data_IF_323716620762
#
_entry.id   IF_323716620762
#
_cell.length_a   1.000
_cell.length_b   1.000
_cell.length_c   1.000
_cell.angle_alpha   90.00
_cell.angle_beta   90.00
_cell.angle_gamma   90.00
#
_symmetry.space_group_name_H-M   'P 1'
#
loop_
_entity.id
_entity.type
_entity.pdbx_description
1 polymer ?
#
# COMPACT_ATOMS: atom_id res chain seq x y z
N UNK A 1 24.18 32.59 9.20
CA UNK A 1 23.70 32.38 7.19
C UNK A 1 22.73 31.35 7.52
N UNK A 2 21.37 30.68 7.60
CA UNK A 2 20.97 29.86 7.88
C UNK A 2 20.94 29.31 6.31
N UNK A 3 21.62 27.67 6.31
CA UNK A 3 21.67 27.08 5.29
C UNK A 3 20.40 25.81 5.69
N UNK A 4 19.26 26.17 4.72
CA UNK A 4 17.98 25.64 4.74
C UNK A 4 17.55 24.73 3.82
N UNK A 5 17.89 23.33 3.75
CA UNK A 5 17.69 22.30 2.85
C UNK A 5 16.60 22.15 2.71
N UNK A 6 16.29 21.97 1.25
CA UNK A 6 14.70 22.16 0.46
C UNK A 6 14.10 20.77 1.32
N UNK A 7 13.12 21.29 1.21
CA UNK A 7 12.15 19.90 2.01
C UNK A 7 11.38 19.23 0.48
N UNK A 8 11.67 18.55 -0.06
CA UNK A 8 11.48 17.66 -0.99
C UNK A 8 9.90 16.90 -1.44
N UNK A 9 9.22 17.43 -0.83
CA UNK A 9 7.99 16.57 0.03
C UNK A 9 6.93 16.57 -1.65
N UNK A 10 7.48 15.30 -2.45
CA UNK A 10 6.40 14.91 -3.40
C UNK A 10 4.89 15.26 -3.51
N UNK A 11 4.36 16.38 -4.05
CA UNK A 11 3.51 16.67 -3.63
C UNK A 11 2.24 15.95 -4.52
N UNK A 12 1.30 15.23 -3.82
CA UNK A 12 0.12 15.13 -4.89
C UNK A 12 -0.37 16.10 -5.71
N UNK A 13 -0.05 15.44 -7.15
CA UNK A 13 -0.50 16.79 -8.64
C UNK A 13 -2.22 16.54 -8.69
N UNK A 14 -2.55 18.08 -7.74
CA UNK A 14 -3.95 17.95 -7.72
C UNK A 14 -4.07 19.61 -8.70
N UNK A 15 -2.60 19.52 -9.36
CA UNK A 15 -3.02 21.20 -10.28
C UNK A 15 -4.09 20.89 -12.30
N UNK A 16 -4.79 21.21 -11.54
CA UNK A 16 -6.03 20.53 -13.15
C UNK A 16 -6.03 21.71 -14.36
N UNK A 17 -4.69 22.56 -14.64
CA UNK A 17 -3.84 22.85 -15.50
C UNK A 17 -3.13 22.19 -16.29
N UNK A 18 -3.60 21.48 -17.06
CA UNK A 18 -3.39 20.77 -18.25
C UNK A 18 -4.31 21.65 -19.27
N UNK A 19 -3.80 21.94 -19.83
CA UNK A 19 -4.60 23.54 -20.61
C UNK A 19 -4.65 22.68 -22.11
N UNK A 20 -5.84 22.18 -22.00
CA UNK A 20 -6.56 21.90 -23.92
C UNK A 20 -5.47 21.96 -24.82
N UNK A 21 -4.99 21.08 -25.20
CA UNK A 21 -4.39 20.67 -26.68
C UNK A 21 -3.54 19.27 -26.37
N UNK A 22 -3.94 18.05 -26.03
CA UNK A 22 -3.60 16.85 -26.66
C UNK A 22 -4.51 15.68 -26.92
N UNK A 23 -5.36 15.62 -28.19
CA UNK A 23 -6.07 14.64 -28.94
C UNK A 23 -5.01 13.70 -29.06
N UNK A 24 -4.91 12.63 -28.21
CA UNK A 24 -4.17 11.57 -28.57
C UNK A 24 -3.66 10.40 -27.09
N UNK A 25 -3.56 9.34 -27.64
CA UNK A 25 -3.06 8.46 -26.21
C UNK A 25 -1.92 8.65 -25.80
N UNK A 26 -1.54 9.63 -25.12
CA UNK A 26 -0.70 9.82 -24.24
C UNK A 26 -0.78 9.03 -22.66
N UNK A 27 0.14 7.81 -23.15
CA UNK A 27 0.10 7.19 -21.53
C UNK A 27 0.59 8.07 -20.69
N UNK A 28 -0.31 8.13 -19.27
CA UNK A 28 0.95 8.80 -17.91
C UNK A 28 2.11 8.72 -17.83
N UNK A 29 3.02 9.14 -18.19
CA UNK A 29 4.31 9.45 -18.16
C UNK A 29 4.69 8.70 -17.08
N UNK A 30 6.07 8.08 -16.90
CA UNK A 30 6.58 8.16 -15.62
C UNK A 30 6.83 8.77 -14.66
N UNK A 31 6.13 8.65 -13.32
CA UNK A 31 5.96 9.99 -12.48
C UNK A 31 7.74 10.08 -11.99
N UNK A 32 8.83 9.50 -12.32
CA UNK A 32 9.96 9.07 -11.84
C UNK A 32 10.75 10.19 -12.91
N UNK A 33 10.28 10.85 -13.96
CA UNK A 33 10.77 11.71 -14.74
C UNK A 33 9.86 12.80 -14.74
N UNK A 34 9.55 13.20 -13.91
CA UNK A 34 8.83 14.10 -13.31
C UNK A 34 10.45 15.43 -12.64
N UNK A 35 10.14 16.40 -12.87
CA UNK A 35 10.96 17.62 -12.74
C UNK A 35 10.32 17.63 -10.98
N UNK A 36 12.08 17.34 -10.16
CA UNK A 36 12.22 17.27 -8.93
C UNK A 36 11.59 15.92 -8.62
N UNK A 37 11.92 14.63 -8.90
CA UNK A 37 11.34 13.56 -8.50
C UNK A 37 12.97 13.23 -7.45
N UNK A 38 12.64 12.62 -6.63
CA UNK A 38 13.86 12.25 -5.75
C UNK A 38 14.06 10.72 -5.43
N UNK A 39 14.50 10.02 -5.84
CA UNK A 39 14.98 8.72 -6.03
C UNK A 39 15.39 8.53 -4.09
N UNK A 40 13.84 7.97 -3.33
CA UNK A 40 14.17 7.54 -2.14
C UNK A 40 14.76 6.24 -1.71
N UNK A 41 14.42 5.09 -2.63
CA UNK A 41 14.70 4.20 -2.67
C UNK A 41 15.32 3.53 -3.57
N UNK A 42 16.24 2.43 -3.69
CA UNK A 42 16.61 1.94 -5.29
C UNK A 42 15.54 0.79 -5.80
N UNK A 43 15.55 0.70 -7.16
CA UNK A 43 14.77 -0.13 -7.46
C UNK A 43 14.38 -1.43 -7.06
N UNK A 44 15.65 -2.47 -6.82
CA UNK A 44 15.77 -3.51 -6.07
C UNK A 44 15.07 -3.73 -4.97
N UNK A 45 15.23 -2.76 -3.77
CA UNK A 45 14.68 -2.20 -2.63
C UNK A 45 12.90 -2.12 -3.04
N UNK A 46 12.14 -1.12 -4.11
CA UNK A 46 10.99 -1.14 -4.32
C UNK A 46 10.36 -2.04 -5.07
N UNK A 47 11.11 -3.25 -5.59
CA UNK A 47 10.52 -4.42 -5.57
C UNK A 47 10.15 -5.16 -4.79
N UNK A 48 11.30 -5.15 -4.26
CA UNK A 48 11.10 -6.17 -2.61
C UNK A 48 9.78 -5.37 -2.06
N UNK A 49 10.01 -4.38 -1.82
CA UNK A 49 8.23 -4.09 -0.88
C UNK A 49 7.38 -3.82 -1.47
N UNK A 50 7.43 -4.02 -2.77
CA UNK A 50 5.96 -4.56 -3.68
C UNK A 50 5.63 -5.85 -3.48
N UNK A 51 6.43 -6.39 -2.90
CA UNK A 51 6.05 -8.32 -3.12
C UNK A 51 5.43 -8.49 -1.79
N UNK A 52 6.40 -7.58 -0.46
CA UNK A 52 5.94 -7.58 0.67
C UNK A 52 4.27 -6.86 1.08
N UNK A 53 4.35 -6.26 0.51
CA UNK A 53 3.25 -5.22 0.94
C UNK A 53 1.62 -6.29 0.13
N UNK A 54 2.05 -6.85 -1.43
CA UNK A 54 1.05 -7.96 -1.83
C UNK A 54 0.86 -8.93 -0.60
N UNK A 55 2.36 -9.28 -0.04
CA UNK A 55 1.62 -10.51 0.86
C UNK A 55 1.19 -10.09 2.07
N UNK A 56 1.14 -9.00 2.17
CA UNK A 56 0.02 -8.26 3.54
C UNK A 56 -1.23 -8.67 3.09
N UNK A 57 -1.30 -8.01 1.90
CA UNK A 57 -2.87 -8.57 1.24
C UNK A 57 -3.37 -10.08 0.97
N UNK A 58 -2.24 -10.39 0.81
CA UNK A 58 -3.34 -12.18 0.44
C UNK A 58 -2.43 -13.15 1.61
N UNK A 59 -1.50 -12.75 2.45
CA UNK A 59 -1.28 -13.78 3.81
C UNK A 59 -1.62 -12.89 5.21
N UNK A 60 -1.84 -11.59 5.17
CA UNK A 60 -1.20 -10.54 6.49
C UNK A 60 -2.32 -9.99 6.72
N UNK A 61 -2.44 -9.22 7.34
CA UNK A 61 -3.52 -8.24 8.02
C UNK A 61 -4.21 -7.84 6.99
N UNK A 62 -4.00 -7.37 5.54
CA UNK A 62 -5.08 -6.38 4.90
C UNK A 62 -5.76 -6.98 3.53
N UNK A 63 -5.62 -8.43 4.15
CA UNK A 63 -6.41 -9.88 3.55
C UNK A 63 -7.92 -8.75 2.93
N UNK A 64 -8.81 -8.32 3.75
CA UNK A 64 -9.64 -7.92 3.72
C UNK A 64 -10.11 -6.79 2.74
N UNK A 65 -8.51 -6.07 1.77
CA UNK A 65 -8.64 -5.13 0.94
C UNK A 65 -8.69 -6.14 -0.25
N UNK A 66 -8.15 -7.32 -0.51
CA UNK A 66 -8.12 -7.99 -1.89
C UNK A 66 -9.04 -7.67 -2.89
N UNK A 67 -8.91 -7.26 -3.87
CA UNK A 67 -9.63 -7.17 -5.19
C UNK A 67 -9.09 -8.21 -6.25
N UNK A 68 -9.53 -9.73 -6.53
CA UNK A 68 -9.39 -10.45 -7.81
C UNK A 68 -9.15 -9.62 -8.61
N UNK A 69 -7.94 -10.53 -9.27
CA UNK A 69 -7.63 -9.81 -10.76
C UNK A 69 -6.99 -8.49 -10.93
N UNK A 70 -6.73 -7.62 -9.53
CA UNK A 70 -6.47 -6.31 -9.71
C UNK A 70 -5.02 -6.23 -8.67
N UNK A 71 -4.26 -7.10 -8.39
CA UNK A 71 -3.24 -7.35 -7.58
C UNK A 71 -2.87 -6.43 -6.29
N UNK A 72 -3.95 -6.19 -5.16
CA UNK A 72 -3.70 -5.25 -4.58
C UNK A 72 -2.48 -5.55 -3.39
N UNK A 73 -1.58 -4.66 -3.04
CA UNK A 73 -0.87 -4.13 -1.72
C UNK A 73 -1.33 -3.29 -0.95
N UNK A 74 -0.60 -3.58 0.05
CA UNK A 74 -1.19 -2.44 0.90
C UNK A 74 -0.67 -2.76 1.98
N UNK A 75 -0.60 -1.46 3.00
CA UNK A 75 -0.72 -1.90 4.85
C UNK A 75 -1.33 -0.67 5.67
N UNK A 76 -2.12 -1.79 6.75
CA UNK A 76 -2.35 -1.32 7.77
C UNK A 76 -1.64 -0.74 8.83
N UNK A 77 -2.79 0.28 9.16
CA UNK A 77 -2.05 1.49 10.29
C UNK A 77 -3.41 1.58 11.31
N UNK A 78 -2.75 1.30 12.75
CA UNK A 78 -4.00 1.51 13.31
C UNK A 78 -3.08 2.23 14.68
N UNK A 79 -3.65 3.25 15.09
CA UNK A 79 -2.97 4.26 16.16
C UNK A 79 -4.26 4.87 17.18
N UNK A 80 -3.70 4.27 18.42
CA UNK A 80 -4.68 5.44 19.14
C UNK A 80 -4.64 6.81 18.92
N UNK A 81 -5.42 7.70 19.23
CA UNK A 81 -6.06 9.02 19.09
C UNK A 81 -5.32 9.72 20.11
N UNK A 82 -4.64 10.61 20.26
CA UNK A 82 -4.32 11.57 21.02
C UNK A 82 -5.34 12.74 21.48
N UNK A 83 -5.41 12.69 22.81
CA UNK A 83 -6.05 13.93 23.58
C UNK A 83 -5.88 14.77 23.79
N UNK A 84 -6.60 16.18 24.19
CA UNK A 84 -5.91 17.37 23.94
C UNK A 84 -4.64 17.59 25.55
N UNK A 85 -4.64 16.54 26.39
CA UNK A 85 -4.31 16.51 27.18
C UNK A 85 -2.83 15.48 26.99
N UNK A 86 -2.56 15.71 25.85
CA UNK A 86 -1.41 14.92 25.35
C UNK A 86 -0.88 13.28 25.44
N UNK A 87 -2.33 13.05 25.83
CA UNK A 87 -2.34 11.23 26.69
C UNK A 87 -3.33 10.55 25.67
N UNK A 88 -3.05 8.72 25.33
CA UNK A 88 -3.95 8.60 24.63
C UNK A 88 -4.93 8.27 25.15
N UNK A 89 -6.55 8.71 23.63
CA UNK A 89 -7.88 7.76 24.16
C UNK A 89 -7.62 6.54 24.67
N UNK A 90 -8.13 5.72 25.34
CA UNK A 90 -8.37 4.66 24.99
C UNK A 90 -9.65 4.24 24.42
N UNK A 91 -9.31 3.06 23.46
CA UNK A 91 -10.49 2.48 22.58
C UNK A 91 -10.95 3.72 21.45
N UNK A 92 -9.98 5.03 21.28
CA UNK A 92 -10.35 5.71 19.93
C UNK A 92 -8.86 5.48 19.64
N UNK A 93 -9.49 5.09 17.94
CA UNK A 93 -8.46 4.62 17.11
C UNK A 93 -8.45 5.70 15.67
N UNK A 94 -7.56 6.17 15.40
CA UNK A 94 -7.04 6.33 13.57
C UNK A 94 -6.99 5.01 12.97
N UNK A 95 -7.84 4.66 11.98
CA UNK A 95 -7.30 3.62 11.53
C UNK A 95 -7.54 3.68 9.72
N UNK A 96 -5.97 3.45 9.22
CA UNK A 96 -6.15 3.95 8.12
C UNK A 96 -5.13 2.86 6.98
N UNK A 97 -5.71 2.77 5.60
CA UNK A 97 -4.84 1.59 5.24
C UNK A 97 -4.56 2.68 3.73
N UNK A 98 -3.20 1.92 3.82
CA UNK A 98 -2.65 2.72 2.28
C UNK A 98 -2.24 1.78 1.01
N UNK A 99 -2.63 1.73 -0.25
CA UNK A 99 -2.71 0.57 -0.84
C UNK A 99 -2.33 0.80 -2.39
N UNK A 100 -1.38 -0.26 -2.75
CA UNK A 100 -1.06 0.91 -4.01
C UNK A 100 -1.51 -0.63 -4.69
N UNK A 101 -2.12 -0.48 -6.52
CA UNK A 101 -2.06 -1.33 -7.45
C UNK A 101 -2.25 -0.67 -8.91
N UNK A 102 -1.81 -1.49 -9.86
CA UNK A 102 -1.44 -3.09 -9.62
C UNK A 102 0.00 -3.50 -8.89
N UNK A 103 0.23 -4.53 -8.21
CA UNK A 103 1.79 -4.48 -7.35
C UNK A 103 2.32 -5.27 -8.64
N UNK A 104 1.69 -5.42 -9.66
CA UNK A 104 2.67 -5.99 -10.77
C UNK A 104 3.70 -4.94 -11.71
N UNK A 105 3.17 -3.91 -11.83
CA UNK A 105 2.56 -2.43 -12.43
C UNK A 105 2.12 -1.35 -12.19
N UNK A 106 2.63 -1.26 -11.17
CA UNK A 106 1.97 0.03 -9.91
C UNK A 106 1.16 1.52 -10.50
N UNK A 107 0.01 1.82 -10.75
CA UNK A 107 0.00 3.13 -10.97
C UNK A 107 -0.86 3.50 -10.27
N UNK A 108 -1.51 3.45 -9.30
CA UNK A 108 -2.63 3.83 -8.45
C UNK A 108 -2.26 3.59 -6.57
N UNK A 109 -2.12 4.44 -6.38
CA UNK A 109 -2.25 4.78 -4.59
C UNK A 109 -3.84 5.08 -4.35
N UNK A 110 -4.34 4.54 -3.55
CA UNK A 110 -5.73 4.39 -2.17
C UNK A 110 -5.48 4.81 -1.01
N UNK A 111 -5.19 5.92 -0.60
CA UNK A 111 -5.22 5.97 0.99
C UNK A 111 -6.47 5.93 1.29
N UNK A 112 -7.14 5.33 2.50
CA UNK A 112 -8.17 5.92 3.31
C UNK A 112 -8.03 5.76 5.01
N UNK A 113 -8.41 6.57 5.77
CA UNK A 113 -8.36 6.90 6.56
C UNK A 113 -9.71 7.24 7.43
N UNK A 114 -9.81 6.77 8.40
CA UNK A 114 -11.15 6.73 9.44
C UNK A 114 -11.09 7.56 10.81
N UNK A 115 -11.05 8.38 11.14
CA UNK A 115 -11.31 9.09 12.46
C UNK A 115 -12.14 8.43 13.28
N UNK A 116 -11.97 7.77 14.61
CA UNK A 116 -12.89 7.56 15.63
C UNK A 116 -13.95 6.35 15.11
N UNK A 117 -13.53 5.41 14.56
CA UNK A 117 -14.58 4.34 13.84
C UNK A 117 -15.22 3.88 15.14
N UNK A 118 -16.66 4.03 14.89
CA UNK A 118 -17.06 3.16 15.67
C UNK A 118 -17.55 1.53 15.59
N UNK A 119 -17.48 0.73 16.29
CA UNK A 119 -17.72 -0.62 16.26
C UNK A 119 -19.10 -1.11 16.06
N UNK A 120 -19.13 -1.66 14.74
CA UNK A 120 -20.28 -2.24 14.36
C UNK A 120 -20.26 -4.22 14.62
N UNK A 121 -21.48 -4.62 14.59
CA UNK A 121 -21.75 -6.33 14.05
C UNK A 121 -20.50 -6.44 13.02
N UNK A 122 -20.57 -5.85 11.70
CA UNK A 122 -19.91 -6.05 10.37
C UNK A 122 -18.66 -6.09 10.57
N UNK A 123 -17.89 -5.08 11.49
CA UNK A 123 -16.61 -5.08 12.02
C UNK A 123 -16.45 -6.06 13.26
N UNK A 124 -17.07 -7.18 13.59
CA UNK A 124 -16.88 -8.42 14.97
C UNK A 124 -16.86 -7.20 15.70
N UNK A 125 -17.05 -6.39 16.32
CA UNK A 125 -16.87 -5.56 17.50
C UNK A 125 -15.04 -4.44 17.35
N UNK A 126 -14.51 -4.66 16.25
CA UNK A 126 -13.18 -4.17 16.38
C UNK A 126 -13.20 -2.40 15.22
N UNK A 127 -12.35 -1.86 15.64
CA UNK A 127 -11.96 -0.86 15.22
C UNK A 127 -11.01 -0.26 14.53
N UNK A 128 -10.24 -1.16 14.48
CA UNK A 128 -8.78 -1.44 13.57
C UNK A 128 -8.79 -1.14 12.43
N UNK A 129 -8.11 -1.06 11.60
CA UNK A 129 -8.05 -0.81 9.76
C UNK A 129 -8.02 -1.96 9.05
N UNK A 130 -8.25 -3.13 9.78
CA UNK A 130 -8.19 -4.54 8.76
C UNK A 130 -9.54 -4.61 8.90
N UNK A 131 -10.41 -3.86 9.95
CA UNK A 131 -11.56 -4.20 9.85
C UNK A 131 -12.81 -3.48 8.86
N UNK A 132 -12.29 -1.76 9.46
CA UNK A 132 -12.74 -0.41 8.88
C UNK A 132 -12.48 -0.22 7.64
N UNK A 133 -11.28 0.27 7.23
CA UNK A 133 -10.35 1.00 6.45
C UNK A 133 -10.22 0.52 5.40
N UNK A 134 -9.28 -1.19 5.39
CA UNK A 134 -9.08 -2.15 4.50
C UNK A 134 -10.08 -2.66 3.10
N UNK A 135 -11.44 -2.72 3.80
CA UNK A 135 -12.99 -2.97 3.20
C UNK A 135 -13.00 -2.02 2.20
N UNK A 136 -13.13 -0.75 2.62
CA UNK A 136 -13.49 0.40 2.16
C UNK A 136 -12.27 0.54 1.02
N UNK A 137 -11.37 0.19 0.98
CA UNK A 137 -9.88 0.34 0.14
C UNK A 137 -10.63 -0.81 -1.23
N UNK A 138 -11.11 -1.82 -0.78
CA UNK A 138 -11.61 -2.67 -1.79
C UNK A 138 -12.59 -2.37 -2.56
N UNK A 139 -13.68 -2.10 -1.81
CA UNK A 139 -14.93 -0.93 -2.29
C UNK A 139 -14.62 0.21 -3.46
N UNK A 140 -13.52 0.92 -3.27
CA UNK A 140 -12.73 1.89 -4.08
C UNK A 140 -12.23 1.35 -5.20
N UNK A 141 -11.23 0.36 -5.08
CA UNK A 141 -10.18 -0.13 -6.44
C UNK A 141 -11.60 -1.10 -7.01
N UNK A 142 -11.95 -1.90 -6.60
CA UNK A 142 -13.68 -2.46 -7.70
C UNK A 142 -14.05 -1.94 -8.39
N UNK A 143 -14.25 -0.21 -7.85
CA UNK A 143 -15.40 0.38 -8.57
C UNK A 143 -14.35 1.60 -9.61
N UNK A 144 -13.95 1.89 -9.04
CA UNK A 144 -12.55 3.21 -9.50
C UNK A 144 -11.89 2.30 -10.58
N UNK A 145 -11.42 1.21 -10.11
CA UNK A 145 -10.15 0.79 -11.53
C UNK A 145 -10.91 0.18 -12.94
N UNK A 146 -12.29 0.33 -13.23
CA UNK A 146 -12.83 -0.61 -14.33
C UNK A 146 -12.85 1.33 -14.83
N UNK A 147 -13.35 2.50 -14.24
CA UNK A 147 -13.19 4.07 -14.95
C UNK A 147 -12.25 4.41 -15.08
N UNK A 148 -11.11 3.81 -14.91
CA UNK A 148 -9.70 4.25 -15.15
C UNK A 148 -9.15 3.39 -16.06
N UNK A 149 -10.14 2.54 -16.48
CA UNK A 149 -9.34 1.39 -18.12
C UNK A 149 -8.30 0.35 -17.48
N UNK A 150 -8.81 0.50 -16.07
CA UNK A 150 -8.09 -1.10 -15.55
C UNK A 150 -8.95 -2.65 -15.12
N UNK A 151 -8.97 -3.01 -16.36
CA UNK A 151 -9.81 -4.33 -15.95
C UNK A 151 -8.99 -5.63 -15.12
N UNK A 152 -10.22 -6.39 -14.52
CA UNK A 152 -9.75 -7.06 -13.36
C UNK A 152 -8.49 -8.65 -14.70
N UNK A 153 -7.60 -8.87 -14.39
CA UNK A 153 -6.82 -9.97 -14.85
C UNK A 153 -7.62 -11.59 -14.61
N UNK A 154 -7.79 -12.01 -15.67
CA UNK A 154 -8.73 -13.31 -16.03
C UNK A 154 -7.81 -14.23 -15.10
N UNK A 155 -8.49 -15.07 -14.09
CA UNK A 155 -7.73 -16.12 -12.84
C UNK A 155 -6.74 -16.51 -12.94
N UNK A 156 -6.48 -17.20 -14.29
CA UNK A 156 -5.32 -17.79 -14.49
C UNK A 156 -3.99 -17.11 -14.77
N UNK A 157 -4.38 -15.76 -15.20
CA UNK A 157 -3.34 -14.88 -15.23
C UNK A 157 -2.77 -14.34 -14.06
N UNK A 158 -3.77 -13.61 -13.10
CA UNK A 158 -4.12 -13.31 -11.64
C UNK A 158 -3.16 -13.91 -10.94
N UNK A 159 -3.30 -15.48 -11.09
CA UNK A 159 -2.63 -16.26 -10.34
C UNK A 159 -1.49 -16.64 -10.64
N UNK A 160 -0.75 -16.59 -11.64
CA UNK A 160 0.51 -16.41 -12.38
C UNK A 160 1.41 -15.02 -11.97
N UNK A 161 0.72 -14.11 -12.27
CA UNK A 161 1.52 -12.62 -11.51
C UNK A 161 1.40 -12.91 -9.80
N UNK A 162 0.51 -13.60 -9.09
CA UNK A 162 0.91 -13.55 -7.87
C UNK A 162 2.07 -14.53 -7.81
N UNK A 163 1.97 -15.67 -8.53
CA UNK A 163 3.58 -16.24 -8.32
C UNK A 163 4.78 -16.11 -8.32
N UNK A 164 4.35 -15.03 -9.55
CA UNK A 164 5.68 -14.16 -9.62
C UNK A 164 6.07 -13.04 -8.45
N UNK A 165 5.10 -12.42 -7.90
CA UNK A 165 5.41 -12.01 -6.60
C UNK A 165 5.36 -12.50 -5.31
N UNK A 166 5.71 -13.40 -5.41
CA UNK A 166 5.78 -14.36 -4.48
C UNK A 166 7.07 -14.01 -3.37
N UNK A 167 6.95 -14.63 -1.91
CA UNK A 167 8.66 -13.62 -1.24
C UNK A 167 8.81 -15.72 -0.64
N UNK A 168 9.33 -16.40 -0.47
CA UNK A 168 9.26 -17.67 -0.08
C UNK A 168 9.04 -17.40 1.52
N UNK A 169 8.60 -17.94 2.29
CA UNK A 169 8.12 -17.26 4.16
C UNK A 169 9.40 -18.25 4.92
N UNK A 170 10.00 -19.54 4.28
CA UNK A 170 10.96 -19.83 4.80
C UNK A 170 12.15 -19.80 3.87
N UNK A 171 13.15 -18.47 4.22
CA UNK A 171 14.16 -18.81 3.37
C UNK A 171 15.22 -19.72 3.48
N UNK A 172 16.19 -20.06 2.37
CA UNK A 172 17.39 -21.42 2.18
C UNK A 172 18.41 -20.48 3.81
N UNK A 173 19.12 -21.01 4.61
CA UNK A 173 19.47 -20.50 5.27
C UNK A 173 21.02 -20.47 4.22
N UNK A 174 21.61 -19.27 4.14
CA UNK A 174 23.11 -18.73 3.98
C UNK A 174 24.20 -19.61 3.96
N UNK A 175 24.60 -19.92 3.11
CA UNK A 175 25.99 -20.46 3.23
C UNK A 175 26.90 -20.00 4.28
N UNK A 176 27.46 -20.72 5.31
CA UNK A 176 28.25 -20.16 5.93
C UNK A 176 27.46 -19.70 7.34
N UNK A 177 26.09 -19.37 7.33
CA UNK A 177 25.96 -19.03 8.95
C UNK A 177 25.34 -19.76 10.03
N UNK A 178 25.86 -19.55 11.25
CA UNK A 178 24.90 -20.65 11.82
C UNK A 178 23.87 -20.05 12.70
N UNK A 179 23.10 -20.89 12.53
CA UNK A 179 21.76 -20.35 13.15
C UNK A 179 21.55 -19.77 14.69
N UNK A 180 21.02 -18.50 15.27
CA UNK A 180 21.76 -18.18 16.11
C UNK A 180 20.04 -18.46 16.81
N UNK A 181 20.05 -19.02 17.63
CA UNK A 181 18.75 -19.35 18.60
C UNK A 181 18.61 -20.61 19.59
N UNK A 182 17.74 -21.32 20.62
CA UNK A 182 18.21 -21.61 21.44
C UNK A 182 18.75 -23.29 21.29
N UNK A 183 19.65 -24.17 21.39
CA UNK A 183 20.42 -24.79 21.07
C UNK A 183 21.77 -24.45 20.18
N UNK A 184 21.62 -23.55 19.89
CA UNK A 184 23.05 -23.00 18.83
C UNK A 184 23.74 -22.09 19.26
N UNK A 185 23.52 -21.63 20.53
CA UNK A 185 24.20 -20.71 21.50
C UNK A 185 26.15 -20.75 21.18
N UNK A 186 27.00 -20.23 21.57
CA UNK A 186 28.17 -20.60 21.11
C UNK A 186 28.90 -21.18 22.38
#
# INVERSE_FOLDING_TARGET
IDDKAPDASVQPAIDDTASAAQTGNAGIGNPADAPGAERVISPQNAELLRRLLRLDVTKGTGKTSEVEGYLVGGKTGTAEKVGANGRYLKHLNIAAFTSVFPMNRPRYAVYVMIDSPVATKETHGWTTAAWVAAPVVRQIISRAAPMLGLFPKPPAEAAALDAALAIPLEPSIPSGTRSLGPGNDP
#
